data_IF_839905044975
#
_entry.id   IF_839905044975
#
_cell.length_a   1.000
_cell.length_b   1.000
_cell.length_c   1.000
_cell.angle_alpha   90.00
_cell.angle_beta   90.00
_cell.angle_gamma   90.00
#
_symmetry.space_group_name_H-M   'P 1'
#
loop_
_entity.id
_entity.type
_entity.pdbx_description
1 polymer ?
#
# COMPACT_ATOMS: atom_id res chain seq x y z
N UNK A 1 2.21 24.67 6.98
CA UNK A 1 3.17 25.39 8.10
C UNK A 1 2.81 24.91 9.44
N UNK A 2 3.51 24.64 10.18
CA UNK A 2 3.12 24.26 11.43
C UNK A 2 2.94 25.31 12.43
N UNK A 3 1.96 25.07 13.82
CA UNK A 3 1.57 25.75 14.85
C UNK A 3 2.66 26.31 15.57
N UNK A 4 4.19 25.25 15.49
CA UNK A 4 5.60 25.61 15.92
C UNK A 4 6.39 26.50 15.29
N UNK A 5 5.87 26.22 13.75
CA UNK A 5 6.88 27.77 13.10
C UNK A 5 5.96 28.87 12.71
N UNK A 6 4.84 28.81 13.41
CA UNK A 6 4.29 30.25 13.70
C UNK A 6 4.63 30.65 14.76
N UNK A 7 4.91 29.79 15.80
CA UNK A 7 5.60 30.67 17.02
C UNK A 7 7.23 31.22 16.85
N UNK A 8 7.46 30.53 16.00
CA UNK A 8 9.27 30.89 15.86
C UNK A 8 9.28 32.27 14.99
N UNK A 9 8.08 32.47 14.61
CA UNK A 9 7.82 33.78 13.33
C UNK A 9 7.06 34.64 13.26
N UNK A 10 5.78 34.30 14.87
CA UNK A 10 5.05 35.50 14.92
C UNK A 10 5.67 35.61 16.33
N UNK A 11 5.96 35.27 17.12
CA UNK A 11 5.97 35.13 18.83
C UNK A 11 4.15 34.49 19.39
N UNK A 12 3.80 33.57 18.89
CA UNK A 12 2.08 33.32 19.35
C UNK A 12 2.78 32.00 20.05
N UNK A 13 2.63 31.79 21.34
CA UNK A 13 2.13 30.35 21.90
C UNK A 13 1.55 29.38 21.15
N UNK A 14 2.30 28.54 20.86
CA UNK A 14 2.04 27.54 20.09
C UNK A 14 0.59 26.41 20.57
N UNK A 15 0.69 26.59 21.90
CA UNK A 15 -0.30 25.85 22.50
C UNK A 15 -1.64 26.19 22.35
N UNK A 16 -1.63 27.62 23.13
CA UNK A 16 -2.27 28.80 23.09
C UNK A 16 -3.13 28.59 21.28
N UNK A 17 -2.43 28.73 20.41
CA UNK A 17 -3.21 28.93 19.04
C UNK A 17 -3.86 27.50 18.79
N UNK A 18 -2.61 26.53 18.77
CA UNK A 18 -3.50 25.15 18.51
C UNK A 18 -4.99 24.91 19.33
N UNK A 19 -5.02 25.38 20.03
CA UNK A 19 -6.35 25.11 21.15
C UNK A 19 -7.33 26.40 20.59
N UNK A 20 -6.98 27.30 20.02
CA UNK A 20 -7.85 28.66 20.05
C UNK A 20 -8.51 28.15 18.14
N UNK A 21 -7.37 27.62 17.54
CA UNK A 21 -7.77 27.34 16.03
C UNK A 21 -8.65 25.89 16.14
N UNK A 22 -8.67 24.64 16.75
CA UNK A 22 -9.46 23.55 17.39
C UNK A 22 -10.53 24.24 17.72
N UNK A 23 -10.68 24.74 18.48
CA UNK A 23 -11.74 25.30 19.47
C UNK A 23 -13.01 26.24 19.11
N UNK A 24 -12.41 27.26 17.94
CA UNK A 24 -13.18 28.41 17.52
C UNK A 24 -13.10 28.45 15.94
N UNK A 25 -11.73 28.41 15.54
CA UNK A 25 -11.58 29.34 14.18
C UNK A 25 -11.66 28.11 13.04
N UNK A 26 -11.61 26.89 13.16
CA UNK A 26 -11.82 25.60 12.33
C UNK A 26 -13.18 25.19 12.22
N UNK A 27 -13.92 25.92 12.82
CA UNK A 27 -15.34 25.73 12.82
C UNK A 27 -15.88 24.12 13.54
N UNK A 28 -14.72 23.41 13.94
CA UNK A 28 -15.14 21.71 14.32
C UNK A 28 -15.96 21.75 15.39
N UNK A 29 -16.19 22.60 15.98
CA UNK A 29 -17.75 22.38 17.03
C UNK A 29 -19.00 22.41 16.35
N UNK A 30 -19.24 23.06 15.22
CA UNK A 30 -20.48 23.66 14.83
C UNK A 30 -20.33 22.55 13.39
N UNK A 31 -19.08 21.98 13.27
CA UNK A 31 -19.74 20.45 12.16
C UNK A 31 -20.71 19.99 12.00
N UNK A 32 -21.33 19.61 11.54
CA UNK A 32 -22.68 19.00 11.11
C UNK A 32 -22.44 17.48 11.36
N UNK A 33 -21.48 16.88 10.76
CA UNK A 33 -20.71 15.93 10.89
C UNK A 33 -20.09 15.29 12.55
N UNK A 34 -19.57 16.16 13.59
CA UNK A 34 -19.00 16.12 14.77
C UNK A 34 -19.55 14.88 15.29
N UNK A 35 -20.71 14.18 15.02
CA UNK A 35 -21.32 13.59 15.71
C UNK A 35 -21.45 12.36 15.79
N UNK A 36 -20.63 11.70 14.54
CA UNK A 36 -20.60 10.45 13.90
C UNK A 36 -19.35 10.14 13.48
N UNK A 37 -18.72 11.87 13.14
CA UNK A 37 -17.02 11.47 12.54
C UNK A 37 -16.04 10.33 13.35
N UNK A 38 -16.28 10.31 14.12
CA UNK A 38 -15.60 8.86 14.89
C UNK A 38 -15.16 7.85 13.99
N UNK A 39 -17.26 7.42 13.10
CA UNK A 39 -17.18 6.28 12.86
C UNK A 39 -17.34 6.42 11.09
N UNK A 40 -18.12 7.50 10.87
CA UNK A 40 -18.02 7.62 9.24
C UNK A 40 -17.89 9.51 9.12
N UNK A 41 -17.35 9.79 8.19
CA UNK A 41 -17.80 10.63 7.35
C UNK A 41 -18.21 10.94 5.76
N UNK A 42 -19.04 11.87 4.87
CA UNK A 42 -19.49 11.84 3.95
C UNK A 42 -19.52 13.01 3.39
N UNK A 43 -18.98 13.02 1.69
CA UNK A 43 -18.94 14.70 1.28
C UNK A 43 -19.64 13.71 -0.27
N UNK A 44 -20.92 14.46 -0.11
CA UNK A 44 -21.15 13.69 -1.34
C UNK A 44 -21.34 14.84 -2.42
N UNK A 45 -20.70 15.77 -2.23
CA UNK A 45 -20.64 16.80 -3.14
C UNK A 45 -19.60 16.74 -3.89
N UNK A 46 -18.41 15.46 -3.07
CA UNK A 46 -17.13 15.50 -4.03
C UNK A 46 -17.38 14.54 -5.06
N UNK A 47 -18.56 13.61 -5.03
CA UNK A 47 -18.78 12.37 -5.78
C UNK A 47 -17.86 13.08 -7.08
N UNK A 48 -17.42 11.84 -8.13
CA UNK A 48 -17.10 12.11 -9.39
C UNK A 48 -17.58 11.12 -10.46
N UNK A 49 -17.17 11.02 -11.69
CA UNK A 49 -16.91 9.88 -12.30
C UNK A 49 -16.22 8.47 -12.37
N UNK A 50 -15.18 9.36 -11.66
CA UNK A 50 -13.86 8.45 -11.43
C UNK A 50 -13.23 7.74 -10.07
N UNK A 51 -13.99 7.10 -9.28
CA UNK A 51 -13.44 6.99 -7.89
C UNK A 51 -12.06 5.99 -7.55
N UNK A 52 -11.99 5.82 -6.38
CA UNK A 52 -10.86 4.92 -5.86
C UNK A 52 -11.65 4.66 -4.59
N UNK A 53 -11.50 3.16 -4.02
CA UNK A 53 -12.00 3.06 -2.72
C UNK A 53 -10.33 1.85 -2.41
N UNK A 54 -9.96 2.50 -0.78
CA UNK A 54 -9.26 1.77 -0.76
C UNK A 54 -8.44 1.73 1.31
N UNK A 55 -8.83 0.79 1.44
CA UNK A 55 -7.84 0.72 3.17
C UNK A 55 -7.10 1.15 3.58
N UNK A 56 -7.01 1.76 5.03
CA UNK A 56 -5.63 2.49 5.50
C UNK A 56 -5.61 2.35 6.71
N UNK A 57 -4.57 2.15 7.19
CA UNK A 57 -4.55 1.74 8.64
C UNK A 57 -4.22 3.24 9.21
N UNK A 58 -4.37 4.13 9.85
CA UNK A 58 -4.16 5.23 10.58
C UNK A 58 -3.33 4.99 11.86
N UNK A 59 -3.02 5.92 12.37
CA UNK A 59 -2.23 5.83 13.88
C UNK A 59 -2.78 4.97 14.86
N UNK A 60 -2.19 4.12 15.78
CA UNK A 60 -2.67 3.19 16.52
C UNK A 60 -3.21 1.93 15.72
N UNK A 61 -3.10 1.43 14.36
CA UNK A 61 -3.69 0.29 13.66
C UNK A 61 -5.29 -0.09 13.40
N UNK A 62 -5.80 1.38 13.82
CA UNK A 62 -7.31 1.83 13.30
C UNK A 62 -7.14 1.65 11.82
N UNK A 63 -8.24 0.70 11.79
CA UNK A 63 -8.30 0.62 10.00
C UNK A 63 -9.81 1.61 9.56
N UNK A 64 -9.37 2.16 8.52
CA UNK A 64 -10.04 2.87 7.33
C UNK A 64 -10.58 2.74 6.32
N UNK A 65 -12.08 2.89 5.49
CA UNK A 65 -12.02 2.58 4.27
C UNK A 65 -12.41 4.18 3.54
N UNK A 66 -11.42 4.56 2.68
CA UNK A 66 -11.57 5.52 2.88
C UNK A 66 -12.27 5.43 0.87
N UNK A 67 -13.21 6.46 0.33
CA UNK A 67 -13.61 6.73 -0.87
C UNK A 67 -13.17 8.27 -1.37
N UNK A 68 -12.53 8.25 -2.31
CA UNK A 68 -11.96 9.40 -3.12
C UNK A 68 -12.64 9.62 -4.34
N UNK A 69 -12.37 10.89 -4.94
CA UNK A 69 -12.48 10.80 -6.43
C UNK A 69 -11.16 11.48 -7.01
N UNK A 70 -10.96 10.33 -8.10
CA UNK A 70 -9.52 10.69 -8.64
C UNK A 70 -9.43 11.72 -9.82
N UNK A 71 -10.76 12.81 -10.25
CA UNK A 71 -10.51 13.84 -10.81
C UNK A 71 -9.99 14.77 -10.23
N UNK A 72 -10.17 14.95 -8.92
CA UNK A 72 -9.79 15.89 -8.28
C UNK A 72 -8.40 15.88 -8.19
N UNK A 73 -7.89 14.96 -8.61
CA UNK A 73 -6.22 14.94 -8.90
C UNK A 73 -5.18 15.73 -7.45
N UNK A 74 -6.09 14.86 -6.12
CA UNK A 74 -5.10 15.27 -4.64
C UNK A 74 -5.78 17.05 -4.04
N UNK A 75 -6.34 17.58 -4.92
CA UNK A 75 -6.72 18.91 -4.48
C UNK A 75 -8.07 18.86 -3.68
N UNK A 76 -8.50 19.88 -3.27
CA UNK A 76 -9.77 20.39 -2.23
C UNK A 76 -10.74 19.64 -3.19
N UNK A 77 -11.68 18.68 -2.04
CA UNK A 77 -12.64 18.25 -2.44
C UNK A 77 -12.31 16.63 -3.46
N UNK A 78 -11.17 15.67 -3.08
CA UNK A 78 -10.86 14.93 -2.97
C UNK A 78 -11.73 13.78 -2.27
N UNK A 79 -11.79 13.75 -1.17
CA UNK A 79 -12.24 12.83 -0.21
C UNK A 79 -14.24 12.72 -0.17
N UNK A 80 -14.58 11.42 -0.59
CA UNK A 80 -16.14 10.93 -0.80
C UNK A 80 -16.49 10.99 0.74
N UNK A 81 -15.76 9.83 1.41
CA UNK A 81 -16.23 9.22 2.48
C UNK A 81 -14.71 8.27 3.12
N UNK A 82 -15.00 8.57 4.55
CA UNK A 82 -13.89 7.95 5.17
C UNK A 82 -15.26 7.15 6.07
N UNK A 83 -14.80 5.62 6.23
CA UNK A 83 -15.71 4.83 7.14
C UNK A 83 -14.76 4.04 7.86
N UNK A 84 -15.11 4.14 9.32
CA UNK A 84 -14.43 3.50 10.25
C UNK A 84 -14.24 1.89 10.12
N UNK A 85 -13.62 1.25 9.80
CA UNK A 85 -13.31 -0.24 9.65
C UNK A 85 -13.61 -0.88 8.49
N UNK A 86 -13.50 -2.14 8.16
CA UNK A 86 -13.38 -2.71 6.55
C UNK A 86 -14.16 -3.29 6.46
N UNK A 87 -15.33 -3.74 7.35
CA UNK A 87 -16.92 -4.18 6.94
C UNK A 87 -17.98 -3.74 5.43
N UNK A 88 -17.56 -4.19 4.90
CA UNK A 88 -18.78 -4.10 3.64
C UNK A 88 -20.07 -3.28 4.00
N UNK A 89 -20.40 -4.05 4.91
CA UNK A 89 -22.01 -3.80 5.01
C UNK A 89 -21.99 -2.09 6.36
N UNK A 90 -21.24 -1.82 6.33
CA UNK A 90 -21.02 -0.45 6.90
C UNK A 90 -20.56 0.44 6.09
N UNK A 91 -19.96 -0.34 5.29
CA UNK A 91 -19.41 1.28 4.26
C UNK A 91 -20.69 1.08 3.47
N UNK A 92 -21.55 -0.39 2.76
CA UNK A 92 -22.13 0.08 1.86
C UNK A 92 -23.20 0.87 2.69
N UNK A 93 -23.97 0.86 4.07
CA UNK A 93 -24.77 1.83 4.70
C UNK A 93 -24.81 3.08 4.85
N UNK A 94 -23.17 3.48 4.27
CA UNK A 94 -22.45 4.67 4.63
C UNK A 94 -22.77 5.26 2.97
N UNK A 95 -22.38 4.85 2.07
CA UNK A 95 -22.16 4.91 1.16
C UNK A 95 -23.61 5.35 0.29
N UNK A 96 -24.94 4.44 0.67
CA UNK A 96 -25.91 4.60 0.52
C UNK A 96 -26.96 5.79 0.69
N UNK A 97 -26.22 6.79 1.65
CA UNK A 97 -26.74 8.12 1.71
C UNK A 97 -26.56 9.12 1.09
N UNK A 98 -25.30 8.11 -0.33
CA UNK A 98 -25.53 9.59 -1.42
C UNK A 98 -26.90 9.28 -2.16
N UNK A 99 -27.10 9.66 -3.01
CA UNK A 99 -28.55 10.19 -3.77
C UNK A 99 -27.76 9.37 -4.87
N UNK A 100 -28.73 8.61 -5.48
CA UNK A 100 -29.27 7.12 -6.69
C UNK A 100 -28.25 7.98 -7.63
N UNK A 101 -29.06 8.83 -8.32
CA UNK A 101 -28.67 9.64 -9.31
C UNK A 101 -26.88 9.66 -9.40
N UNK A 102 -26.25 10.69 -8.43
CA UNK A 102 -24.89 10.68 -8.50
C UNK A 102 -23.94 9.46 -7.98
N UNK A 103 -24.79 8.15 -7.23
CA UNK A 103 -23.94 6.77 -7.83
C UNK A 103 -23.93 6.61 -9.30
N UNK A 104 -25.02 6.54 -9.45
CA UNK A 104 -25.09 5.88 -11.46
C UNK A 104 -24.77 6.82 -12.19
N UNK A 105 -24.24 8.13 -11.65
CA UNK A 105 -23.11 8.73 -12.42
C UNK A 105 -22.06 8.68 -12.48
N UNK A 106 -21.39 7.55 -12.05
CA UNK A 106 -19.59 6.74 -11.38
C UNK A 106 -19.77 5.71 -12.41
N UNK A 107 -18.40 6.60 -13.34
CA UNK A 107 -18.52 5.33 -14.68
C UNK A 107 -17.32 4.45 -14.00
N UNK A 108 -16.55 4.31 -13.17
CA UNK A 108 -15.08 3.87 -13.11
C UNK A 108 -14.93 3.63 -11.06
N UNK A 109 -14.72 2.72 -10.66
CA UNK A 109 -13.87 2.89 -9.39
C UNK A 109 -12.92 1.80 -9.43
N UNK A 110 -11.65 2.23 -9.11
CA UNK A 110 -10.40 2.14 -8.62
C UNK A 110 -10.66 1.18 -7.25
N UNK A 111 -10.08 -0.30 -7.36
CA UNK A 111 -10.38 -0.97 -5.75
C UNK A 111 -9.04 -1.94 -5.96
N UNK A 112 -8.59 -2.84 -4.67
CA UNK A 112 -8.09 -3.83 -4.33
C UNK A 112 -8.58 -5.11 -5.04
N UNK A 113 -7.97 -6.51 -4.78
CA UNK A 113 -8.28 -7.31 -5.10
C UNK A 113 -8.79 -7.87 -4.12
N UNK A 114 -9.70 -7.20 -2.99
CA UNK A 114 -10.22 -8.04 -2.32
C UNK A 114 -12.02 -8.11 -2.44
N UNK A 115 -12.20 -9.59 -2.03
CA UNK A 115 -13.86 -9.70 -2.36
C UNK A 115 -14.71 -8.86 -1.48
N UNK A 116 -14.82 -8.31 -0.81
CA UNK A 116 -15.04 -6.67 0.42
C UNK A 116 -15.34 -6.09 -0.59
N UNK A 117 -14.13 -4.89 -1.07
CA UNK A 117 -14.03 -4.12 -1.93
C UNK A 117 -15.11 -4.34 -3.42
N UNK A 118 -15.21 -5.64 -3.72
CA UNK A 118 -15.75 -6.35 -5.07
C UNK A 118 -17.34 -5.73 -4.59
N UNK A 119 -17.90 -6.34 -3.53
CA UNK A 119 -18.96 -6.26 -3.02
C UNK A 119 -19.56 -4.58 -2.56
N UNK A 120 -18.42 -3.94 -2.25
CA UNK A 120 -19.11 -2.70 -2.08
C UNK A 120 -19.45 -2.17 -3.13
N UNK A 121 -18.76 -1.99 -4.21
CA UNK A 121 -18.59 -1.27 -5.42
C UNK A 121 -19.41 -1.84 -6.19
N UNK A 122 -20.17 -3.47 -6.15
CA UNK A 122 -21.37 -3.89 -7.29
C UNK A 122 -22.69 -3.57 -6.62
N UNK A 123 -22.48 -3.04 -5.32
CA UNK A 123 -23.76 -2.70 -4.16
C UNK A 123 -23.92 -1.53 -4.35
N UNK A 124 -23.17 -0.27 -4.62
CA UNK A 124 -23.14 1.02 -4.18
C UNK A 124 -22.98 1.93 -5.97
N UNK A 125 -22.51 1.43 -6.69
CA UNK A 125 -21.63 1.39 -7.69
C UNK A 125 -22.09 0.80 -9.03
N UNK A 126 -23.63 0.37 -9.16
CA UNK A 126 -24.05 -0.74 -9.72
C UNK A 126 -23.46 -0.93 -11.42
N UNK A 127 -23.58 0.79 -11.66
CA UNK A 127 -23.14 1.17 -12.99
C UNK A 127 -21.77 1.30 -13.60
N UNK A 128 -20.87 1.26 -12.75
CA UNK A 128 -19.60 1.71 -12.36
C UNK A 128 -18.70 0.62 -13.04
N UNK A 129 -17.33 0.58 -13.93
CA UNK A 129 -16.73 -0.33 -14.23
C UNK A 129 -15.88 -0.33 -13.13
N UNK A 130 -15.43 -1.66 -12.90
CA UNK A 130 -14.48 -2.50 -12.09
C UNK A 130 -13.05 -2.12 -12.44
N UNK A 131 -12.06 -1.52 -11.97
CA UNK A 131 -10.63 -1.31 -12.20
C UNK A 131 -9.71 -1.69 -11.04
N UNK A 132 -9.00 -2.64 -11.74
CA UNK A 132 -7.94 -3.17 -10.22
C UNK A 132 -6.76 -2.14 -10.66
N UNK A 133 -6.40 -2.17 -9.07
CA UNK A 133 -5.32 -1.13 -8.58
C UNK A 133 -3.89 -1.61 -8.65
N UNK A 134 -3.24 -0.94 -10.28
CA UNK A 134 -1.92 -1.77 -10.47
C UNK A 134 -1.05 -2.27 -9.71
N UNK A 135 -1.10 -0.97 -8.28
CA UNK A 135 -0.23 -1.29 -7.13
C UNK A 135 -0.30 -2.60 -6.54
N UNK A 136 -1.61 -2.86 -6.15
CA UNK A 136 -1.43 -4.24 -5.74
C UNK A 136 -1.37 -5.46 -6.58
N UNK A 137 -1.60 -5.54 -8.10
CA UNK A 137 -1.05 -6.39 -9.15
C UNK A 137 0.47 -6.58 -8.81
N UNK A 138 1.31 -5.50 -8.90
CA UNK A 138 2.49 -5.23 -8.97
C UNK A 138 3.16 -6.02 -7.57
N UNK A 139 2.38 -5.35 -6.31
CA UNK A 139 2.84 -6.06 -5.28
C UNK A 139 2.67 -7.49 -4.77
N UNK A 140 1.60 -7.93 -5.42
CA UNK A 140 1.55 -9.43 -5.50
C UNK A 140 1.92 -10.52 -6.28
N UNK A 141 2.79 -9.80 -7.16
CA UNK A 141 3.96 -10.37 -8.46
C UNK A 141 5.43 -9.98 -7.42
N UNK A 142 5.27 -9.21 -7.28
CA UNK A 142 6.89 -9.11 -6.24
C UNK A 142 6.96 -9.93 -5.29
N UNK A 143 5.68 -10.45 -4.49
CA UNK A 143 5.66 -10.99 -2.81
C UNK A 143 5.53 -12.63 -3.44
N UNK A 144 5.22 -13.11 -5.03
CA UNK A 144 5.31 -14.36 -5.49
C UNK A 144 7.09 -14.54 -5.77
N UNK A 145 7.54 -13.60 -6.42
CA UNK A 145 9.01 -13.78 -6.53
C UNK A 145 9.71 -13.91 -5.28
N UNK A 146 9.27 -12.92 -4.47
CA UNK A 146 10.90 -13.22 -3.27
C UNK A 146 9.86 -14.35 -2.45
N UNK A 147 8.91 -15.21 -2.91
CA UNK A 147 8.99 -16.46 -1.83
C UNK A 147 9.46 -17.31 -2.02
N UNK A 148 9.59 -17.01 -3.87
CA UNK A 148 10.52 -18.38 -4.66
C UNK A 148 11.84 -18.07 -4.40
N UNK A 149 12.63 -16.77 -4.75
CA UNK A 149 13.52 -16.50 -4.02
C UNK A 149 14.32 -16.92 -2.82
N UNK A 150 12.97 -16.60 -2.01
CA UNK A 150 13.53 -17.16 -0.18
C UNK A 150 13.40 -18.70 -0.26
N UNK A 151 12.47 -19.38 -0.79
CA UNK A 151 12.72 -20.91 -1.56
C UNK A 151 13.93 -21.73 -1.30
N UNK A 152 14.42 -20.91 -2.81
CA UNK A 152 15.71 -21.39 -3.31
C UNK A 152 17.23 -20.93 -2.03
N UNK A 153 17.00 -19.79 -1.80
CA UNK A 153 18.15 -19.35 -0.53
C UNK A 153 17.82 -20.83 0.46
N UNK A 154 16.69 -20.87 0.96
CA UNK A 154 16.52 -22.48 2.03
C UNK A 154 17.13 -23.61 1.36
N UNK A 155 17.29 -23.44 -0.10
CA UNK A 155 17.47 -24.90 -0.53
C UNK A 155 18.70 -24.87 -0.73
N UNK A 156 19.52 -23.79 -0.73
CA UNK A 156 21.04 -23.69 -0.91
C UNK A 156 21.30 -23.81 -0.16
N UNK A 157 20.72 -22.90 1.40
CA UNK A 157 21.64 -23.18 2.40
C UNK A 157 21.52 -24.88 2.82
N UNK A 158 20.59 -25.96 2.65
CA UNK A 158 20.47 -26.45 2.99
C UNK A 158 21.58 -27.57 1.90
N UNK A 159 21.44 -27.73 1.00
CA UNK A 159 22.55 -27.97 0.34
C UNK A 159 23.98 -27.96 0.92
N UNK A 160 24.21 -26.31 1.24
CA UNK A 160 25.75 -26.05 1.71
C UNK A 160 25.66 -26.73 2.94
N UNK A 161 24.75 -26.98 3.80
CA UNK A 161 24.89 -27.60 5.07
C UNK A 161 25.34 -28.92 4.77
N UNK A 162 24.63 -29.65 3.85
CA UNK A 162 24.77 -31.30 3.46
C UNK A 162 26.16 -31.67 3.23
N UNK A 163 26.80 -31.01 1.95
CA UNK A 163 28.02 -30.82 1.78
C UNK A 163 28.69 -30.93 2.72
N UNK A 164 28.79 -29.64 3.73
CA UNK A 164 29.66 -29.63 4.62
C UNK A 164 29.64 -30.58 5.43
N UNK A 165 28.73 -31.67 6.01
CA UNK A 165 28.72 -32.44 6.51
C UNK A 165 29.74 -33.69 5.89
N UNK A 166 29.62 -34.35 4.90
CA UNK A 166 29.88 -34.95 3.92
C UNK A 166 31.39 -34.66 3.82
N UNK A 167 32.09 -33.28 3.90
CA UNK A 167 33.21 -33.20 3.51
C UNK A 167 33.79 -33.30 5.23
N UNK A 168 33.30 -33.28 5.85
CA UNK A 168 33.64 -33.79 7.63
C UNK A 168 34.01 -34.90 7.99
N UNK A 169 32.64 -35.43 7.40
CA UNK A 169 33.17 -37.22 7.45
C UNK A 169 34.32 -38.09 6.52
N UNK A 170 34.30 -37.09 5.61
CA UNK A 170 35.78 -37.29 4.86
C UNK A 170 37.03 -36.92 5.27
N UNK A 171 37.24 -36.27 6.37
CA UNK A 171 38.15 -35.16 6.67
C UNK A 171 38.76 -34.17 5.87
N UNK A 172 38.12 -33.86 5.16
CA UNK A 172 38.14 -32.92 4.14
C UNK A 172 37.94 -31.29 4.41
N UNK A 173 38.62 -30.69 3.80
CA UNK A 173 37.80 -29.22 3.93
C UNK A 173 36.95 -28.75 3.11
N UNK A 174 35.76 -28.24 3.38
CA UNK A 174 34.47 -28.31 2.33
C UNK A 174 34.94 -26.45 1.95
N UNK A 175 34.70 -26.64 0.78
CA UNK A 175 35.06 -25.58 -0.42
C UNK A 175 33.68 -25.49 -1.26
N UNK A 176 33.09 -24.23 -1.15
CA UNK A 176 31.75 -23.76 -1.86
C UNK A 176 31.87 -23.56 -3.16
N UNK A 177 31.32 -23.71 -3.89
CA UNK A 177 31.04 -23.60 -5.81
C UNK A 177 30.80 -22.23 -5.32
N UNK A 178 31.36 -21.24 -6.19
CA UNK A 178 31.58 -20.10 -6.63
C UNK A 178 31.41 -19.68 -8.07
N UNK A 179 30.30 -19.06 -8.31
CA UNK A 179 30.15 -18.65 -9.82
C UNK A 179 31.40 -17.85 -10.20
N UNK A 180 30.93 -17.64 -11.62
CA UNK A 180 31.87 -16.57 -12.42
C UNK A 180 32.10 -15.16 -11.73
N UNK A 181 31.25 -14.79 -11.10
CA UNK A 181 31.03 -13.52 -10.21
C UNK A 181 31.87 -13.44 -8.97
N UNK A 182 32.02 -14.66 -8.31
CA UNK A 182 32.81 -14.91 -7.25
C UNK A 182 31.66 -15.16 -5.95
N UNK A 183 29.99 -15.22 -6.54
CA UNK A 183 29.02 -15.17 -5.78
C UNK A 183 29.01 -17.04 -5.06
N UNK A 184 28.85 -17.11 -3.89
CA UNK A 184 27.75 -18.62 -3.74
C UNK A 184 26.34 -18.44 -4.37
N UNK A 185 25.87 -19.79 -4.31
CA UNK A 185 24.51 -19.54 -4.49
C UNK A 185 23.19 -18.86 -3.29
N UNK A 186 23.82 -19.13 -2.64
CA UNK A 186 23.66 -18.37 -0.97
C UNK A 186 24.04 -17.18 -1.06
N UNK A 187 24.72 -16.47 -1.33
CA UNK A 187 25.10 -15.11 -1.74
C UNK A 187 24.55 -14.38 -3.07
N UNK A 188 24.34 -15.21 -3.72
CA UNK A 188 23.85 -14.59 -5.25
C UNK A 188 21.87 -14.75 -5.09
N UNK A 189 21.73 -15.36 -3.93
CA UNK A 189 19.78 -15.23 -4.01
C UNK A 189 19.83 -14.30 -2.94
N UNK A 190 20.86 -13.83 -2.24
CA UNK A 190 20.88 -12.80 -1.48
C UNK A 190 20.87 -11.43 -1.67
N UNK A 191 21.56 -11.06 -2.86
CA UNK A 191 21.99 -9.88 -3.30
C UNK A 191 21.07 -9.70 -4.87
N UNK A 192 20.56 -10.74 -4.71
CA UNK A 192 19.41 -10.70 -5.61
C UNK A 192 18.01 -9.83 -5.39
N UNK A 193 17.79 -9.66 -4.55
CA UNK A 193 16.30 -9.18 -4.19
C UNK A 193 16.18 -7.68 -4.29
N UNK A 194 16.57 -6.80 -4.47
CA UNK A 194 16.52 -5.78 -5.42
C UNK A 194 16.57 -5.83 -6.59
N UNK A 195 17.53 -6.18 -7.27
CA UNK A 195 17.66 -6.60 -8.60
C UNK A 195 16.32 -7.30 -9.59
N UNK A 196 15.21 -8.00 -8.41
CA UNK A 196 14.18 -8.42 -8.86
C UNK A 196 13.22 -8.25 -9.47
N UNK A 197 13.05 -6.58 -8.33
CA UNK A 197 12.18 -5.59 -8.75
C UNK A 197 12.56 -4.77 -8.98
N UNK A 198 13.78 -4.64 -9.79
CA UNK A 198 14.05 -3.51 -10.79
C UNK A 198 14.06 -3.84 -12.17
N UNK A 199 13.56 -2.51 -13.07
CA UNK A 199 13.28 -3.00 -14.51
C UNK A 199 14.95 -3.40 -14.87
N UNK A 200 15.61 -4.48 -15.66
CA UNK A 200 16.41 -4.22 -16.69
C UNK A 200 17.13 -3.18 -17.22
N UNK A 201 16.49 -2.28 -17.51
CA UNK A 201 16.95 -0.90 -17.80
C UNK A 201 17.87 -0.28 -16.98
N UNK A 202 17.66 -0.07 -15.73
CA UNK A 202 18.06 0.33 -14.46
C UNK A 202 19.19 -0.79 -13.81
N UNK A 203 19.70 -1.53 -14.34
CA UNK A 203 20.39 -2.23 -13.82
C UNK A 203 21.80 -1.77 -13.85
N UNK A 204 22.67 -1.92 -12.58
CA UNK A 204 24.19 -1.50 -12.87
C UNK A 204 25.04 -2.96 -13.72
N UNK A 205 26.03 -2.76 -13.71
CA UNK A 205 26.90 -3.79 -14.65
C UNK A 205 27.04 -4.85 -13.90
N UNK A 206 27.48 -4.97 -12.42
CA UNK A 206 27.49 -5.72 -11.48
C UNK A 206 25.76 -6.63 -11.19
N UNK A 207 24.66 -5.54 -11.00
CA UNK A 207 23.64 -6.39 -10.94
C UNK A 207 23.23 -7.41 -12.42
N UNK A 208 23.66 -6.81 -13.67
CA UNK A 208 23.16 -7.72 -14.78
C UNK A 208 23.71 -8.95 -15.01
N UNK A 209 25.30 -9.03 -14.52
CA UNK A 209 26.14 -9.67 -13.93
C UNK A 209 25.71 -11.50 -13.09
N UNK A 210 24.95 -10.26 -12.36
CA UNK A 210 23.99 -11.35 -11.02
C UNK A 210 22.78 -12.02 -11.59
N UNK A 211 22.42 -11.07 -12.60
CA UNK A 211 20.89 -11.42 -13.51
C UNK A 211 21.45 -12.54 -14.53
N UNK A 212 22.56 -12.65 -15.16
CA UNK A 212 22.81 -13.37 -16.16
C UNK A 212 23.40 -15.16 -15.20
N UNK A 213 23.49 -15.21 -14.09
CA UNK A 213 23.96 -15.92 -13.65
C UNK A 213 22.81 -16.73 -12.87
N UNK A 214 21.67 -15.72 -12.24
CA UNK A 214 20.59 -15.54 -11.33
C UNK A 214 19.44 -16.90 -12.54
N UNK A 215 20.02 -16.61 -13.97
CA UNK A 215 18.55 -17.30 -14.84
C UNK A 215 19.00 -18.20 -15.57
N UNK A 216 20.22 -18.72 -15.60
CA UNK A 216 20.71 -19.67 -16.02
C UNK A 216 20.69 -21.12 -15.74
N UNK A 217 20.54 -20.53 -14.13
CA UNK A 217 20.55 -21.84 -13.00
C UNK A 217 18.74 -22.14 -12.80
#
# INVERSE_FOLDING_TARGET
>A
MTCRTLEEFYHIDCHTFEKQYKEVLSGYRNWEQLSHADEWMLFPENIGPHLAIDETSLSNGELYTFVTNRDACTRECSLVAVVAGTKSEDVIAVLQRIDEESRYAVKEVTLDLSESMRKIVRTVFPKADRVIDRFHIQKLACDAVQELRIKHRWDAIQQANEETEEAKQKNEDYVPYRSSNGDTRRELLIRSRYLLFKSADRWTERQKQRAAILFEE
#
